data_IF_766116305312
#
_entry.id   IF_766116305312
#
_cell.length_a   1.000
_cell.length_b   1.000
_cell.length_c   1.000
_cell.angle_alpha   90.00
_cell.angle_beta   90.00
_cell.angle_gamma   90.00
#
_symmetry.space_group_name_H-M   'P 1'
#
loop_
_entity.id
_entity.type
_entity.pdbx_description
1 polymer ?
#
# COMPACT_ATOMS: atom_id res chain seq x y z
N UNK A 1 1.47 2.20 -0.56
CA UNK A 1 1.20 3.28 -1.08
C UNK A 1 1.42 4.89 -1.01
N UNK A 2 2.28 5.61 -0.84
CA UNK A 2 1.77 7.21 -1.06
C UNK A 2 2.55 7.80 -1.66
N UNK A 3 1.84 8.56 -2.66
CA UNK A 3 1.61 9.60 -3.70
C UNK A 3 1.07 11.20 -3.45
N UNK A 4 1.64 12.10 -2.82
CA UNK A 4 0.86 13.20 -2.81
C UNK A 4 1.84 14.31 -3.95
N UNK A 5 1.07 14.15 -5.02
CA UNK A 5 1.73 15.35 -5.88
C UNK A 5 0.87 16.83 -5.57
N UNK A 6 1.22 17.99 -5.60
CA UNK A 6 0.68 19.13 -5.62
C UNK A 6 -0.04 19.38 -6.44
N UNK A 7 -0.04 19.38 -7.47
CA UNK A 7 -1.09 19.44 -8.45
C UNK A 7 -1.42 18.08 -9.10
N UNK A 8 -2.09 16.78 -8.35
CA UNK A 8 -2.05 15.67 -8.43
C UNK A 8 -4.27 15.88 -8.77
N UNK A 9 -4.32 14.51 -9.63
CA UNK A 9 -6.00 14.21 -9.59
C UNK A 9 -6.36 14.39 -8.39
N UNK A 10 -7.51 14.61 -8.12
CA UNK A 10 -8.14 14.89 -6.87
C UNK A 10 -8.73 13.25 -6.29
N UNK A 11 -8.81 12.79 -5.38
CA UNK A 11 -9.06 11.34 -4.86
C UNK A 11 -10.68 11.41 -5.35
N UNK A 12 -10.72 9.94 -5.53
CA UNK A 12 -12.26 9.22 -6.24
C UNK A 12 -13.24 9.88 -5.10
N UNK A 13 -13.53 10.02 -3.77
CA UNK A 13 -14.49 10.79 -3.05
C UNK A 13 -13.87 12.34 -3.06
N UNK A 14 -12.97 12.63 -3.37
CA UNK A 14 -13.29 14.21 -3.63
C UNK A 14 -13.97 14.34 -5.17
N UNK A 15 -13.93 13.61 -5.86
CA UNK A 15 -14.14 13.81 -7.55
C UNK A 15 -15.79 13.34 -7.34
N UNK A 16 -16.13 12.70 -6.73
CA UNK A 16 -17.27 11.93 -6.49
C UNK A 16 -18.42 13.44 -6.10
N UNK A 17 -17.52 13.92 -4.69
CA UNK A 17 -18.58 14.63 -4.02
C UNK A 17 -18.63 16.12 -4.98
N UNK A 18 -18.01 16.35 -5.99
CA UNK A 18 -17.62 18.15 -6.36
C UNK A 18 -18.69 17.69 -7.36
N UNK A 19 -19.22 16.25 -7.41
CA UNK A 19 -20.18 16.02 -8.78
C UNK A 19 -21.41 15.85 -8.29
N UNK A 20 -21.36 15.96 -6.62
CA UNK A 20 -22.85 16.10 -5.86
C UNK A 20 -23.46 14.42 -5.38
N UNK A 21 -22.33 13.56 -5.43
CA UNK A 21 -22.20 12.20 -4.66
C UNK A 21 -21.94 12.21 -3.48
N UNK A 22 -22.36 11.80 -2.29
CA UNK A 22 -21.67 10.91 -1.19
C UNK A 22 -21.20 10.32 -0.92
N UNK A 23 -20.08 10.04 -0.23
CA UNK A 23 -18.98 9.14 0.38
C UNK A 23 -18.55 9.63 1.22
N UNK A 24 -18.66 7.88 2.25
CA UNK A 24 -18.08 7.76 2.81
C UNK A 24 -16.84 6.84 3.04
N UNK A 25 -15.57 7.36 3.55
CA UNK A 25 -14.23 6.63 3.81
C UNK A 25 -13.70 6.11 4.86
N UNK A 26 -13.28 5.02 5.06
CA UNK A 26 -13.45 4.68 6.99
C UNK A 26 -11.83 4.23 6.73
N UNK A 27 -10.16 4.73 7.21
CA UNK A 27 -8.96 4.41 7.22
C UNK A 27 -8.27 4.30 6.12
N UNK A 28 -9.05 5.01 5.08
CA UNK A 28 -8.19 5.09 3.31
C UNK A 28 -6.85 5.46 3.92
N UNK A 29 -5.62 5.57 3.63
CA UNK A 29 -4.55 5.84 3.69
C UNK A 29 -5.00 7.92 2.95
N UNK A 30 -4.74 8.84 3.49
CA UNK A 30 -4.67 10.16 2.77
C UNK A 30 -6.54 10.73 3.36
N UNK A 31 -7.27 9.50 3.28
CA UNK A 31 -8.74 10.03 3.41
C UNK A 31 -9.21 11.49 4.34
N UNK A 32 -7.87 11.18 5.30
CA UNK A 32 -8.07 12.82 6.50
C UNK A 32 -7.29 14.37 5.76
N UNK A 33 -6.99 13.93 4.69
CA UNK A 33 -5.71 14.80 4.66
C UNK A 33 -5.81 16.12 3.79
N UNK A 34 -7.38 16.13 3.43
CA UNK A 34 -8.41 17.56 2.61
C UNK A 34 -9.53 17.39 3.20
N UNK A 35 -9.92 18.31 4.37
CA UNK A 35 -11.70 18.48 4.03
C UNK A 35 -12.28 19.64 3.52
N UNK A 36 -11.36 19.92 2.94
CA UNK A 36 -12.52 21.41 1.82
C UNK A 36 -13.07 20.78 1.20
N UNK A 37 -13.64 19.45 1.26
CA UNK A 37 -15.23 18.68 0.77
C UNK A 37 -16.29 18.58 1.15
N UNK A 38 -17.49 19.35 0.78
CA UNK A 38 -18.38 19.82 1.55
C UNK A 38 -18.72 18.62 2.28
N UNK A 39 -20.22 19.20 3.17
CA UNK A 39 -20.26 18.82 4.29
C UNK A 39 -21.37 17.46 4.36
N UNK A 40 -21.07 16.28 2.97
CA UNK A 40 -21.49 15.15 3.01
C UNK A 40 -20.64 14.12 3.03
N UNK A 41 -19.05 14.09 3.45
CA UNK A 41 -17.97 12.94 3.96
C UNK A 41 -18.35 12.89 5.19
N UNK A 42 -18.18 11.66 5.57
CA UNK A 42 -18.31 10.95 6.85
C UNK A 42 -16.77 10.42 6.90
N UNK A 43 -15.72 10.80 7.37
CA UNK A 43 -14.48 10.47 7.54
C UNK A 43 -13.97 9.87 8.99
N UNK A 44 -13.97 8.81 9.05
CA UNK A 44 -12.93 7.75 9.78
C UNK A 44 -11.61 8.12 9.88
N UNK A 45 -11.08 8.56 10.85
CA UNK A 45 -9.18 8.76 10.81
C UNK A 45 -8.53 7.11 10.30
N UNK A 46 -7.62 7.62 9.86
CA UNK A 46 -6.78 6.36 10.21
C UNK A 46 -6.38 6.07 11.24
N UNK A 47 -6.78 5.47 12.55
CA UNK A 47 -6.38 4.93 13.42
C UNK A 47 -5.12 3.97 13.51
N UNK A 48 -4.39 3.71 14.70
CA UNK A 48 -3.45 2.74 14.52
C UNK A 48 -4.12 1.49 13.98
N UNK A 49 -3.28 0.67 13.35
CA UNK A 49 -3.92 -0.63 13.06
C UNK A 49 -5.20 -1.30 13.12
N UNK A 50 -6.18 -1.09 13.76
CA UNK A 50 -6.70 -2.00 13.72
C UNK A 50 -7.45 -3.35 14.75
N UNK A 51 -8.25 -3.91 15.02
CA UNK A 51 -8.79 -5.12 15.67
C UNK A 51 -9.86 -5.83 15.02
N UNK A 52 -9.82 -6.98 15.43
CA UNK A 52 -10.99 -7.41 14.84
C UNK A 52 -12.54 -7.19 15.30
N UNK A 53 -12.39 -6.89 16.52
CA UNK A 53 -13.79 -6.15 16.94
C UNK A 53 -13.97 -4.70 16.89
N UNK A 54 -12.98 -3.98 16.17
CA UNK A 54 -12.87 -2.46 15.67
C UNK A 54 -14.04 -2.76 14.32
N UNK A 55 -13.00 -3.60 13.52
CA UNK A 55 -13.59 -3.41 12.63
C UNK A 55 -15.02 -4.56 11.83
N UNK A 56 -15.70 -5.32 12.85
CA UNK A 56 -16.96 -6.06 13.21
C UNK A 56 -18.06 -4.55 13.37
N UNK A 57 -17.68 -3.95 14.46
CA UNK A 57 -18.60 -2.82 14.72
C UNK A 57 -18.52 -2.44 13.56
N UNK A 58 -17.65 -1.46 12.56
CA UNK A 58 -17.36 -0.90 11.29
C UNK A 58 -18.48 -1.40 10.35
N UNK A 59 -18.52 -2.54 10.56
CA UNK A 59 -19.65 -3.17 9.74
C UNK A 59 -21.03 -2.60 9.79
N UNK A 60 -21.20 -2.17 10.98
CA UNK A 60 -22.59 -1.52 10.97
C UNK A 60 -22.61 -0.50 10.67
N UNK A 61 -21.88 0.30 10.45
CA UNK A 61 -21.60 2.01 10.30
C UNK A 61 -21.66 1.40 8.17
N UNK A 62 -20.86 0.87 8.03
CA UNK A 62 -20.53 0.78 6.53
C UNK A 62 -22.40 0.31 6.01
N UNK A 63 -23.17 -0.73 6.23
CA UNK A 63 -24.31 -0.94 6.19
C UNK A 63 -25.28 -0.08 5.72
N UNK A 64 -25.01 0.94 7.07
CA UNK A 64 -25.84 2.05 6.92
C UNK A 64 -25.73 3.04 6.24
N UNK A 65 -24.51 3.78 5.88
CA UNK A 65 -23.80 4.24 4.57
C UNK A 65 -24.22 3.85 3.33
N UNK A 66 -24.61 2.58 3.14
CA UNK A 66 -24.60 2.21 1.75
C UNK A 66 -26.02 2.57 1.86
N UNK A 67 -26.88 2.97 2.80
CA UNK A 67 -28.19 3.23 2.19
C UNK A 67 -28.65 4.65 1.58
N UNK A 68 -27.11 5.46 1.25
CA UNK A 68 -27.15 7.18 1.40
C UNK A 68 -26.14 7.43 0.60
N UNK A 69 -25.26 6.84 0.45
CA UNK A 69 -23.85 7.27 -0.01
C UNK A 69 -23.79 6.16 -1.43
N UNK A 70 -23.48 6.53 -2.23
CA UNK A 70 -23.05 6.22 -3.53
C UNK A 70 -21.55 6.02 -3.74
N UNK A 71 -20.55 6.13 -2.58
CA UNK A 71 -19.17 5.71 -2.64
C UNK A 71 -19.06 5.27 -0.69
N UNK A 72 -18.46 3.72 -0.80
CA UNK A 72 -18.31 3.51 0.47
C UNK A 72 -16.27 2.75 0.39
N UNK A 73 -15.75 3.69 1.00
CA UNK A 73 -14.58 3.06 0.71
C UNK A 73 -14.10 2.94 2.51
N UNK A 74 -13.41 1.51 2.62
CA UNK A 74 -13.00 0.70 3.69
C UNK A 74 -11.69 0.14 3.72
N UNK A 75 -10.41 0.85 4.80
CA UNK A 75 -9.42 -0.46 4.44
C UNK A 75 -9.34 -0.97 6.04
N UNK A 76 -9.08 -2.45 6.01
CA UNK A 76 -8.03 -3.08 6.90
C UNK A 76 -7.02 -3.66 6.77
N UNK A 77 -6.39 -3.26 7.80
CA UNK A 77 -4.47 -3.48 7.82
C UNK A 77 -4.08 -4.47 8.15
N UNK A 78 -4.45 -5.50 7.82
CA UNK A 78 -4.79 -7.56 7.75
C UNK A 78 -5.08 -7.76 6.93
N UNK A 79 -4.29 -8.32 6.35
CA UNK A 79 -3.08 -9.35 7.07
C UNK A 79 -1.66 -8.69 7.09
N UNK A 80 -1.36 -7.63 6.41
CA UNK A 80 0.25 -6.64 6.11
C UNK A 80 0.54 -6.76 7.55
N UNK A 81 -0.13 -6.38 8.79
CA UNK A 81 0.42 -6.29 9.73
C UNK A 81 1.05 -7.58 10.72
N UNK A 82 0.14 -8.70 10.58
CA UNK A 82 0.35 -10.26 11.05
C UNK A 82 2.30 -10.60 10.22
N UNK A 83 1.69 -9.98 8.71
CA UNK A 83 2.80 -10.83 7.80
C UNK A 83 3.98 -9.92 8.22
N UNK A 84 4.30 -8.73 8.62
CA UNK A 84 5.62 -8.32 8.68
C UNK A 84 6.03 -8.03 10.03
N UNK A 85 5.45 -9.28 11.30
CA UNK A 85 6.02 -9.88 12.42
C UNK A 85 6.12 -11.51 12.42
N UNK A 86 5.08 -11.91 11.50
CA UNK A 86 5.29 -13.90 11.86
C UNK A 86 5.07 -14.33 10.58
N UNK A 87 5.52 -13.34 9.27
CA UNK A 87 5.82 -13.83 7.65
C UNK A 87 5.00 -14.99 7.96
N UNK A 88 5.18 -15.67 6.66
CA UNK A 88 4.18 -16.77 6.12
C UNK A 88 3.97 -18.24 6.62
N UNK A 89 4.82 -18.51 7.69
CA UNK A 89 5.46 -19.92 8.48
C UNK A 89 5.96 -19.65 10.03
N UNK A 90 5.62 -18.36 10.57
CA UNK A 90 5.71 -18.39 12.39
C UNK A 90 3.99 -19.11 12.95
N UNK A 91 4.60 -20.32 13.46
CA UNK A 91 3.12 -20.75 14.69
C UNK A 91 1.57 -20.50 13.70
N UNK A 92 1.62 -20.54 12.83
CA UNK A 92 -0.07 -20.25 11.85
C UNK A 92 -0.69 -19.19 12.52
N UNK A 93 0.18 -18.18 12.40
CA UNK A 93 -0.68 -17.19 12.74
C UNK A 93 -1.46 -16.29 11.58
N UNK A 94 -0.47 -16.16 10.72
CA UNK A 94 -1.12 -15.92 9.30
C UNK A 94 -2.41 -16.55 9.08
N UNK A 95 -2.72 -17.89 8.88
CA UNK A 95 -3.50 -18.53 9.09
C UNK A 95 -5.25 -18.27 9.82
N UNK A 96 -4.76 -18.25 10.98
CA UNK A 96 -5.54 -17.49 11.97
C UNK A 96 -6.15 -16.32 11.94
N UNK A 97 -5.35 -15.42 11.37
CA UNK A 97 -5.39 -14.06 10.54
C UNK A 97 -6.51 -13.73 9.38
N UNK A 98 -6.17 -15.24 8.50
CA UNK A 98 -6.85 -14.95 7.24
C UNK A 98 -8.08 -15.80 7.76
N UNK A 99 -8.80 -16.53 8.78
CA UNK A 99 -9.75 -17.26 8.95
C UNK A 99 -10.40 -16.16 9.77
N UNK A 100 -10.11 -15.17 10.31
CA UNK A 100 -10.66 -13.74 11.13
C UNK A 100 -10.73 -13.10 9.66
N UNK A 101 -9.85 -12.33 8.71
CA UNK A 101 -10.46 -12.01 7.61
C UNK A 101 -11.66 -12.26 7.13
N UNK A 102 -12.00 -13.50 6.70
CA UNK A 102 -12.73 -14.53 6.17
C UNK A 102 -14.18 -14.07 6.99
N UNK A 103 -13.97 -14.50 8.61
CA UNK A 103 -15.22 -14.18 9.09
C UNK A 103 -15.67 -12.51 8.75
N UNK A 104 -14.66 -11.83 8.88
CA UNK A 104 -15.27 -10.54 9.29
C UNK A 104 -15.89 -10.33 7.86
N UNK A 105 -15.48 -10.41 6.50
CA UNK A 105 -15.62 -9.98 5.17
C UNK A 105 -17.22 -11.17 4.85
N UNK A 106 -17.12 -12.21 5.43
CA UNK A 106 -18.40 -13.05 5.43
C UNK A 106 -19.65 -12.15 5.89
N UNK A 107 -19.36 -11.56 7.24
CA UNK A 107 -20.16 -11.19 7.93
C UNK A 107 -21.05 -9.82 7.27
N UNK A 108 -19.64 -9.16 6.70
CA UNK A 108 -20.18 -8.32 5.77
C UNK A 108 -20.85 -8.12 4.50
N UNK A 109 -20.52 -9.15 4.04
CA UNK A 109 -21.86 -9.76 2.92
C UNK A 109 -23.12 -10.13 3.61
N UNK A 110 -23.06 -11.19 4.60
CA UNK A 110 -24.14 -11.20 5.06
C UNK A 110 -25.17 -10.78 5.32
N UNK A 111 -24.83 -8.85 5.80
CA UNK A 111 -25.82 -8.01 6.19
C UNK A 111 -25.99 -7.12 4.93
N UNK A 112 -24.96 -6.77 3.89
CA UNK A 112 -25.54 -6.20 2.99
C UNK A 112 -26.50 -7.01 2.22
N UNK A 113 -26.13 -8.77 1.82
CA UNK A 113 -27.58 -9.46 1.45
C UNK A 113 -28.71 -9.71 2.42
N UNK A 114 -28.44 -9.47 3.82
CA UNK A 114 -29.94 -8.82 4.63
C UNK A 114 -30.32 -7.69 4.06
N UNK A 115 -29.85 -6.18 3.80
CA UNK A 115 -30.39 -5.28 3.74
C UNK A 115 -30.76 -5.54 1.93
N UNK A 116 -30.70 -6.65 1.34
CA UNK A 116 -30.72 -6.77 -0.19
C UNK A 116 -29.61 -5.67 -1.26
N UNK A 117 -28.57 -5.31 -0.81
CA UNK A 117 -27.40 -4.57 -1.44
C UNK A 117 -26.87 -5.09 -2.37
N UNK A 118 -26.61 -6.48 -2.26
CA UNK A 118 -25.91 -7.58 -3.08
C UNK A 118 -26.21 -7.18 -4.61
N UNK A 119 -27.18 -7.09 -4.85
CA UNK A 119 -28.15 -6.96 -6.33
C UNK A 119 -27.89 -5.72 -6.63
N UNK A 120 -27.65 -4.44 -6.32
CA UNK A 120 -27.46 -2.66 -6.52
C UNK A 120 -26.56 -2.05 -6.43
N UNK A 121 -25.36 -3.13 -5.42
CA UNK A 121 -24.35 -2.60 -5.15
C UNK A 121 -22.76 -2.98 -5.67
N UNK A 122 -21.69 -2.32 -6.63
CA UNK A 122 -20.76 -2.79 -7.17
C UNK A 122 -19.49 -2.96 -5.59
N UNK A 123 -18.97 -3.99 -5.49
CA UNK A 123 -17.90 -4.42 -4.84
C UNK A 123 -16.78 -4.42 -5.73
N UNK A 124 -15.56 -3.88 -4.91
CA UNK A 124 -14.21 -3.60 -5.81
C UNK A 124 -13.66 -4.33 -4.42
N UNK A 125 -13.25 -5.63 -4.33
CA UNK A 125 -12.19 -6.04 -2.96
C UNK A 125 -10.93 -6.30 -3.94
N UNK A 126 -10.45 -5.64 -3.03
CA UNK A 126 -8.60 -5.67 -3.85
C UNK A 126 -7.82 -5.23 -2.18
N UNK A 127 -5.87 -5.21 -2.96
CA UNK A 127 -5.01 -5.44 -1.86
C UNK A 127 -4.18 -4.26 -2.55
N UNK A 128 -3.26 -3.65 -1.55
CA UNK A 128 -2.60 -2.62 -2.00
C UNK A 128 -1.20 -3.23 -2.84
N UNK A 129 -0.88 -4.11 -2.05
CA UNK A 129 0.67 -5.20 -2.28
C UNK A 129 0.28 -6.75 -1.94
N UNK A 130 1.28 -7.38 -2.35
CA UNK A 130 1.25 -9.02 -1.76
C UNK A 130 2.73 -8.70 -0.48
N UNK A 131 3.40 -9.74 -0.48
CA UNK A 131 4.37 -9.90 0.75
C UNK A 131 5.61 -11.11 0.55
N UNK A 132 6.70 -11.03 0.63
CA UNK A 132 7.80 -11.86 0.12
C UNK A 132 8.28 -12.15 1.81
N UNK A 133 8.16 -13.43 1.91
CA UNK A 133 9.25 -14.01 3.32
C UNK A 133 10.79 -13.36 3.12
N UNK A 134 11.10 -12.23 4.25
CA UNK A 134 12.40 -12.58 4.48
C UNK A 134 12.95 -13.67 4.87
N UNK A 135 14.40 -13.91 4.30
CA UNK A 135 15.44 -14.67 4.47
C UNK A 135 16.32 -14.10 5.26
N UNK A 136 16.37 -14.73 6.77
CA UNK A 136 17.34 -14.20 7.86
C UNK A 136 18.56 -14.25 7.44
N UNK A 137 19.48 -13.11 7.79
CA UNK A 137 20.56 -12.50 7.77
C UNK A 137 20.73 -12.08 6.05
N UNK A 138 19.99 -11.67 5.57
CA UNK A 138 19.35 -10.88 4.24
C UNK A 138 18.79 -9.85 4.66
N UNK A 139 19.40 -8.92 5.64
CA UNK A 139 18.90 -7.68 5.71
C UNK A 139 20.26 -6.87 5.79
N UNK A 140 19.64 -5.94 5.09
CA UNK A 140 20.53 -4.52 4.65
C UNK A 140 20.30 -3.53 5.42
N UNK A 141 21.07 -3.10 6.60
CA UNK A 141 21.25 -2.18 7.85
C UNK A 141 21.76 -0.64 7.22
N UNK A 142 21.28 0.17 6.61
CA UNK A 142 22.03 1.27 5.96
C UNK A 142 21.97 1.92 6.56
N UNK A 143 21.92 2.59 8.26
CA UNK A 143 22.50 2.94 8.99
C UNK A 143 23.76 2.25 9.72
N UNK A 144 23.56 0.90 9.62
CA UNK A 144 24.90 0.18 10.71
C UNK A 144 26.03 0.44 9.43
N UNK A 145 26.26 0.27 7.50
CA UNK A 145 26.72 0.43 6.69
C UNK A 145 27.54 1.76 6.81
N UNK A 146 26.37 2.80 6.82
CA UNK A 146 26.85 4.44 6.49
C UNK A 146 26.75 4.90 8.01
N UNK A 147 27.57 4.43 9.00
CA UNK A 147 27.41 4.70 10.56
C UNK A 147 28.02 6.15 10.00
N UNK A 148 29.57 5.77 9.65
CA UNK A 148 30.32 7.02 10.06
C UNK A 148 30.25 8.57 8.91
N UNK A 149 29.31 8.12 7.61
CA UNK A 149 29.15 8.51 7.31
C UNK A 149 28.11 9.96 7.35
N UNK A 150 26.88 9.07 8.00
CA UNK A 150 25.66 10.25 8.25
C UNK A 150 26.22 10.78 9.84
N UNK A 151 27.09 10.26 10.60
CA UNK A 151 27.13 11.31 11.81
C UNK A 151 28.09 12.22 11.73
N UNK A 152 28.36 12.78 10.15
CA UNK A 152 29.21 14.09 10.16
C UNK A 152 28.52 14.66 8.65
N UNK A 153 27.27 14.49 8.51
CA UNK A 153 26.07 15.09 7.56
C UNK A 153 24.88 15.10 7.45
N UNK A 154 23.93 16.26 7.29
CA UNK A 154 22.83 16.00 7.19
C UNK A 154 22.35 15.34 5.99
N UNK A 155 21.88 14.20 6.43
CA UNK A 155 21.20 13.17 5.30
C UNK A 155 19.48 12.71 5.83
N UNK A 156 18.43 12.31 5.40
CA UNK A 156 17.38 12.05 5.33
C UNK A 156 17.41 10.61 4.31
N UNK A 157 16.48 10.06 5.16
CA UNK A 157 16.30 8.66 4.75
C UNK A 157 14.49 8.93 4.86
N UNK A 158 13.72 8.00 3.12
CA UNK A 158 13.12 7.37 3.80
C UNK A 158 12.65 6.02 3.18
N UNK A 159 12.03 4.86 3.01
CA UNK A 159 11.83 4.14 3.01
C UNK A 159 12.44 3.66 1.54
N UNK A 160 13.57 2.41 1.57
CA UNK A 160 14.59 2.40 0.08
C UNK A 160 14.97 3.21 -0.62
N UNK A 161 14.95 4.51 0.18
CA UNK A 161 15.24 5.95 -0.63
C UNK A 161 16.53 6.44 0.16
N UNK A 162 17.37 7.31 -0.12
CA UNK A 162 18.26 7.91 0.78
C UNK A 162 18.60 9.47 -0.44
N UNK A 163 18.76 10.44 0.67
CA UNK A 163 18.57 11.86 -0.06
C UNK A 163 19.86 12.61 1.11
N UNK A 164 20.35 13.35 -0.24
CA UNK A 164 21.65 14.39 0.32
C UNK A 164 21.98 15.58 -0.91
N UNK A 165 21.86 17.13 -0.50
CA UNK A 165 22.19 17.62 -0.97
C UNK A 165 23.53 17.82 -1.20
N UNK A 166 24.93 16.58 -0.60
CA UNK A 166 25.84 16.84 -0.94
C UNK A 166 26.20 15.57 -1.71
N UNK A 167 26.72 15.60 -2.86
CA UNK A 167 27.16 15.06 -3.80
C UNK A 167 28.45 13.97 -3.62
N UNK A 168 29.10 14.53 -2.80
CA UNK A 168 30.47 13.93 -2.42
C UNK A 168 30.04 12.41 -1.15
N UNK A 169 28.65 12.70 -0.16
CA UNK A 169 28.13 11.92 0.22
C UNK A 169 27.26 10.69 -0.13
N UNK A 170 26.14 11.04 -1.18
CA UNK A 170 25.83 10.33 -2.43
C UNK A 170 26.90 9.81 -2.91
N UNK A 171 27.74 10.30 -3.25
CA UNK A 171 29.10 9.04 -4.22
C UNK A 171 29.44 8.10 -3.04
N UNK A 172 30.27 8.49 -2.13
CA UNK A 172 30.42 7.03 -0.63
C UNK A 172 29.48 6.34 -0.28
N UNK A 173 28.20 6.82 -0.25
CA UNK A 173 27.17 6.33 0.56
C UNK A 173 26.77 4.81 -0.85
N UNK A 174 26.89 4.99 -1.96
CA UNK A 174 26.61 4.51 -2.77
C UNK A 174 27.47 3.03 -2.81
N UNK A 175 29.14 3.62 -2.77
CA UNK A 175 29.84 2.88 -3.24
C UNK A 175 29.87 2.22 -1.78
N UNK A 176 29.72 2.35 -0.93
CA UNK A 176 29.85 1.44 0.55
C UNK A 176 28.64 0.71 0.58
N UNK A 177 27.67 0.99 0.05
CA UNK A 177 26.50 -0.06 -0.42
C UNK A 177 27.19 -1.06 -1.27
N UNK A 178 27.65 -0.51 -2.14
CA UNK A 178 27.92 -1.14 -3.13
C UNK A 178 28.77 -2.66 -2.99
N UNK A 179 30.24 -2.03 -2.07
CA UNK A 179 30.97 -2.55 -1.40
C UNK A 179 30.60 -3.70 -0.61
N UNK A 180 29.60 -3.47 0.26
CA UNK A 180 28.85 -4.36 1.31
C UNK A 180 27.83 -5.43 0.96
N UNK A 181 27.08 -4.87 -0.48
CA UNK A 181 26.24 -5.98 -1.27
C UNK A 181 27.53 -6.78 -2.04
N UNK A 182 28.28 -7.03 -2.75
CA UNK A 182 29.05 -7.45 -3.81
C UNK A 182 30.13 -8.31 -2.45
N UNK A 183 30.51 -7.77 -1.40
CA UNK A 183 31.44 -8.37 -0.43
C UNK A 183 30.47 -9.73 0.25
N UNK A 184 29.71 -9.61 0.31
CA UNK A 184 28.74 -10.26 1.21
C UNK A 184 27.22 -11.52 0.41
N UNK A 185 27.56 -10.93 -1.27
CA UNK A 185 26.67 -11.89 -2.10
C UNK A 185 25.08 -11.44 -1.88
N UNK A 186 24.63 -10.54 -1.21
CA UNK A 186 23.69 -9.89 -1.16
C UNK A 186 22.24 -9.58 -2.22
N UNK A 187 21.41 -10.02 -2.27
CA UNK A 187 20.17 -9.86 -2.52
C UNK A 187 19.65 -7.99 -3.12
N UNK A 188 20.72 -7.19 -3.18
CA UNK A 188 20.11 -6.34 -3.68
C UNK A 188 20.56 -5.56 -4.82
N UNK A 189 20.13 -4.39 -5.66
CA UNK A 189 20.22 -3.89 -6.73
C UNK A 189 20.45 -2.20 -6.12
N UNK A 190 21.12 -1.39 -6.34
CA UNK A 190 21.54 0.05 -6.52
C UNK A 190 21.45 0.91 -7.37
N UNK A 191 20.18 1.32 -7.45
CA UNK A 191 20.37 2.61 -8.54
C UNK A 191 20.37 4.25 -8.22
N UNK A 192 20.76 4.93 -8.73
CA UNK A 192 21.34 6.22 -8.82
C UNK A 192 19.54 6.64 -9.54
N UNK A 193 18.98 7.49 -9.03
CA UNK A 193 17.76 7.72 -9.71
C UNK A 193 17.62 7.81 -10.89
N UNK A 194 18.80 8.11 -11.42
CA UNK A 194 18.75 8.92 -13.33
C UNK A 194 18.40 6.81 -13.71
N UNK A 195 19.26 5.99 -13.05
CA UNK A 195 19.07 4.42 -13.36
C UNK A 195 18.20 3.59 -13.11
N UNK A 196 16.82 4.10 -12.46
CA UNK A 196 16.12 3.52 -12.01
C UNK A 196 15.33 3.34 -13.22
N UNK A 197 14.56 2.52 -13.82
CA UNK A 197 13.75 1.64 -14.70
C UNK A 197 12.95 2.67 -14.78
N UNK A 198 12.59 2.88 -16.10
CA UNK A 198 11.34 3.48 -16.49
C UNK A 198 10.10 3.26 -16.13
N UNK A 199 10.29 2.13 -16.71
CA UNK A 199 8.92 1.03 -16.62
C UNK A 199 8.24 1.39 -15.13
N UNK A 200 9.13 1.72 -14.31
CA UNK A 200 8.38 1.70 -12.40
C UNK A 200 8.11 2.94 -12.93
N UNK A 201 7.98 3.58 -13.62
CA UNK A 201 7.26 5.23 -13.62
C UNK A 201 7.87 6.02 -12.11
N UNK A 202 8.63 5.38 -11.86
CA UNK A 202 9.44 5.78 -10.33
C UNK A 202 10.58 7.40 -10.08
N UNK A 203 11.16 7.75 -11.23
CA UNK A 203 12.36 8.35 -11.66
C UNK A 203 12.33 9.65 -11.41
N UNK A 204 10.95 10.58 -12.13
CA UNK A 204 10.97 11.71 -12.69
C UNK A 204 10.27 11.97 -11.19
N UNK A 205 9.85 11.77 -9.96
CA UNK A 205 9.35 12.49 -9.13
C UNK A 205 10.26 13.50 -8.35
N UNK A 206 10.37 14.46 -7.91
CA UNK A 206 10.87 14.95 -6.81
C UNK A 206 11.10 14.56 -5.37
N UNK A 207 10.44 13.63 -5.05
CA UNK A 207 10.72 12.82 -3.94
C UNK A 207 11.50 11.27 -3.95
N UNK A 208 11.48 11.21 -5.36
CA UNK A 208 12.37 10.07 -5.33
C UNK A 208 13.64 10.21 -5.14
N UNK A 209 14.60 9.10 -4.20
CA UNK A 209 16.33 9.74 -3.38
C UNK A 209 16.73 9.59 -4.70
N UNK A 210 18.07 9.76 -3.94
CA UNK A 210 19.45 10.05 -5.25
C UNK A 210 19.64 8.78 -5.28
N UNK A 211 19.72 8.19 -3.97
CA UNK A 211 20.17 6.35 -4.31
C UNK A 211 18.94 5.32 -3.78
N UNK A 212 18.17 4.90 -4.68
CA UNK A 212 17.66 3.86 -4.41
C UNK A 212 17.73 2.48 -4.02
N UNK A 213 17.69 1.83 -3.15
CA UNK A 213 18.05 0.22 -2.90
C UNK A 213 16.64 -0.56 -2.83
N UNK A 214 17.08 -1.33 -4.16
CA UNK A 214 16.05 -2.57 -4.47
C UNK A 214 16.36 -3.85 -3.83
N UNK A 215 15.18 -4.49 -2.83
CA UNK A 215 15.23 -5.72 -2.55
C UNK A 215 14.85 -6.45 -3.22
N UNK A 216 15.88 -7.35 -3.85
CA UNK A 216 15.70 -8.70 -4.64
C UNK A 216 14.65 -9.66 -3.36
N UNK A 217 14.19 -10.81 -3.90
CA UNK A 217 13.20 -11.95 -2.93
C UNK A 217 13.90 -12.06 -2.11
N UNK A 218 13.61 -12.36 -0.56
CA UNK A 218 14.16 -12.69 0.69
C UNK A 218 14.86 -11.69 0.75
N UNK A 219 15.37 -10.50 0.40
CA UNK A 219 15.90 -9.74 0.91
C UNK A 219 14.87 -8.38 1.70
N UNK A 220 15.78 -7.79 2.78
CA UNK A 220 14.84 -6.53 3.60
C UNK A 220 15.53 -5.88 3.23
N UNK A 221 15.36 -3.93 3.15
CA UNK A 221 16.16 -3.02 3.77
C UNK A 221 15.69 -2.30 5.06
N UNK A 222 16.25 -2.41 5.75
CA UNK A 222 15.93 -1.21 6.66
C UNK A 222 16.89 -0.26 7.24
N UNK A 223 16.20 1.01 6.76
CA UNK A 223 16.90 2.41 7.26
C UNK A 223 17.85 2.30 8.27
N UNK A 224 16.83 2.14 9.46
CA UNK A 224 17.33 2.10 10.51
C UNK A 224 17.23 0.60 11.53
N UNK A 225 17.97 -0.32 11.58
CA UNK A 225 18.25 -1.33 12.42
C UNK A 225 18.03 -1.01 13.89
N UNK A 226 17.29 -1.99 14.55
CA UNK A 226 17.15 -1.94 16.13
C UNK A 226 18.45 -2.72 16.48
N UNK A 227 18.72 -2.97 17.68
CA UNK A 227 19.64 -3.12 17.97
C UNK A 227 19.05 -4.60 18.65
N UNK A 228 19.93 -5.65 18.38
CA UNK A 228 19.21 -7.37 18.87
C UNK A 228 17.94 -7.38 17.53
N UNK A 229 17.80 -7.36 16.65
CA UNK A 229 17.09 -7.16 15.33
C UNK A 229 17.25 -8.93 14.90
N UNK A 230 15.72 -9.59 15.60
CA UNK A 230 15.62 -11.16 14.95
C UNK A 230 14.68 -10.92 13.82
N UNK A 231 15.02 -11.13 12.36
CA UNK A 231 14.35 -10.79 11.58
C UNK A 231 13.59 -12.43 10.88
N UNK A 232 13.71 -13.50 11.54
CA UNK A 232 14.40 -14.96 10.85
C UNK A 232 12.12 -15.28 10.95
N UNK A 233 11.51 -14.82 11.11
CA UNK A 233 9.86 -14.77 11.00
C UNK A 233 9.68 -13.60 10.20
N UNK A 234 9.62 -12.74 10.02
CA UNK A 234 9.06 -11.76 8.84
C UNK A 234 9.02 -11.86 7.26
N UNK A 235 8.16 -11.35 6.96
CA UNK A 235 8.18 -10.87 5.47
C UNK A 235 7.94 -9.35 5.21
N UNK A 236 8.12 -9.21 4.04
CA UNK A 236 8.48 -8.01 3.91
C UNK A 236 7.61 -7.62 2.21
N UNK A 237 7.45 -6.00 1.96
CA UNK A 237 7.15 -5.68 0.79
C UNK A 237 7.81 -4.88 -0.06
N UNK A 238 7.62 -4.18 -1.17
CA UNK A 238 7.86 -2.92 -1.97
C UNK A 238 9.32 -3.93 -2.99
N UNK A 239 9.34 -4.77 -3.39
CA UNK A 239 10.24 -5.47 -4.69
C UNK A 239 9.59 -4.83 -5.51
N UNK A 240 10.34 -5.59 -6.41
CA UNK A 240 9.74 -5.30 -8.49
C UNK A 240 8.66 -5.61 -8.17
N UNK A 241 7.33 -4.71 -8.53
CA UNK A 241 5.86 -5.04 -8.84
C UNK A 241 5.57 -6.12 -9.66
N UNK A 242 6.39 -6.81 -10.29
CA UNK A 242 5.84 -7.55 -11.66
C UNK A 242 6.21 -9.23 -10.87
N UNK A 243 6.22 -9.10 -9.94
CA UNK A 243 6.98 -10.28 -8.72
C UNK A 243 5.75 -10.89 -8.48
N UNK A 244 5.34 -12.35 -8.65
CA UNK A 244 4.02 -12.85 -8.69
C UNK A 244 3.79 -12.39 -6.77
N UNK A 245 4.59 -12.66 -6.08
CA UNK A 245 4.28 -12.80 -4.84
C UNK A 245 3.88 -10.99 -4.38
N UNK A 246 4.02 -10.21 -5.13
CA UNK A 246 3.92 -9.15 -5.22
C UNK A 246 2.74 -8.36 -5.50
N UNK A 247 1.79 -9.03 -6.67
CA UNK A 247 0.72 -9.24 -7.04
C UNK A 247 -0.63 -9.05 -5.62
N UNK A 248 -1.02 -7.94 -5.81
CA UNK A 248 -2.83 -7.92 -5.17
C UNK A 248 -3.86 -8.86 -5.36
N UNK A 249 -4.40 -9.06 -4.61
CA UNK A 249 -5.73 -9.47 -5.04
C UNK A 249 -7.11 -8.53 -5.82
N UNK A 250 -7.69 -8.84 -6.51
CA UNK A 250 -8.54 -8.16 -7.10
C UNK A 250 -10.05 -9.52 -7.18
N UNK A 251 -10.97 -8.94 -6.66
CA UNK A 251 -12.22 -9.53 -6.82
C UNK A 251 -13.26 -8.16 -7.06
N UNK A 252 -14.35 -8.51 -8.29
CA UNK A 252 -15.22 -7.52 -8.60
C UNK A 252 -16.35 -8.36 -8.36
N UNK A 253 -17.65 -8.12 -8.05
CA UNK A 253 -19.03 -8.28 -8.31
C UNK A 253 -20.00 -7.18 -7.76
N UNK A 254 -21.16 -7.69 -8.72
CA UNK A 254 -22.05 -6.49 -8.82
C UNK A 254 -22.95 -6.43 -10.02
N UNK A 255 -23.97 -5.67 -9.74
CA UNK A 255 -24.88 -5.49 -11.65
C UNK A 255 -23.98 -5.00 -11.96
N UNK A 256 -22.56 -4.26 -12.41
CA UNK A 256 -22.08 -4.14 -13.40
C UNK A 256 -21.13 -4.81 -13.86
N UNK A 257 -20.93 -5.79 -13.15
CA UNK A 257 -19.75 -7.09 -13.05
C UNK A 257 -20.32 -8.55 -13.75
N UNK A 258 -19.60 -9.26 -14.71
CA UNK A 258 -19.78 -9.86 -15.50
C UNK A 258 -19.65 -11.59 -14.03
N UNK A 259 -20.52 -12.02 -13.74
CA UNK A 259 -20.54 -13.55 -13.04
C UNK A 259 -19.60 -14.20 -13.64
N UNK A 260 -18.51 -14.94 -12.64
CA UNK A 260 -17.62 -16.34 -12.92
C UNK A 260 -16.57 -16.00 -14.16
N UNK A 261 -16.63 -14.96 -14.60
CA UNK A 261 -15.52 -14.47 -15.56
C UNK A 261 -13.91 -14.41 -14.55
N UNK A 262 -12.90 -14.69 -15.58
CA UNK A 262 -11.36 -14.38 -14.41
C UNK A 262 -10.85 -13.40 -15.63
N UNK A 263 -10.18 -12.80 -15.47
CA UNK A 263 -9.27 -11.39 -16.30
C UNK A 263 -8.34 -12.39 -16.75
N UNK A 264 -8.04 -12.26 -18.46
CA UNK A 264 -6.97 -12.51 -19.35
C UNK A 264 -5.88 -12.38 -19.20
N UNK A 265 -5.43 -11.42 -18.54
CA UNK A 265 -4.32 -10.23 -18.00
C UNK A 265 -4.35 -10.11 -16.74
N UNK A 266 -3.10 -9.66 -16.38
CA UNK A 266 -3.24 -9.21 -15.11
C UNK A 266 -3.58 -7.70 -14.85
N UNK A 267 -4.49 -7.37 -14.31
CA UNK A 267 -4.81 -5.86 -14.30
C UNK A 267 -3.84 -5.09 -13.46
N UNK A 268 -3.58 -3.70 -13.73
CA UNK A 268 -2.95 -3.10 -12.97
C UNK A 268 -3.47 -2.67 -12.01
N UNK A 269 -3.26 -1.93 -10.57
CA UNK A 269 -3.97 -0.82 -9.42
C UNK A 269 -4.49 0.13 -9.81
N UNK A 270 -3.96 0.45 -11.57
CA UNK A 270 -3.96 2.39 -12.03
C UNK A 270 -5.12 2.18 -12.58
N UNK A 271 -5.72 0.75 -12.69
CA UNK A 271 -6.81 0.55 -14.06
C UNK A 271 -8.10 0.88 -12.78
N UNK A 272 -8.01 0.73 -11.32
CA UNK A 272 -9.29 0.95 -10.28
C UNK A 272 -9.48 2.15 -10.33
N UNK A 273 -8.84 3.26 -10.45
CA UNK A 273 -9.54 4.57 -10.54
C UNK A 273 -10.21 4.96 -11.92
N UNK A 274 -9.60 4.54 -13.18
CA UNK A 274 -11.19 4.76 -14.23
C UNK A 274 -12.46 4.34 -14.65
N UNK A 275 -11.82 2.96 -13.67
CA UNK A 275 -13.44 1.75 -13.50
C UNK A 275 -13.80 2.54 -12.78
N UNK A 276 -13.68 3.02 -11.21
CA UNK A 276 -14.28 3.65 -10.16
C UNK A 276 -15.45 4.50 -11.12
N UNK A 277 -14.46 5.69 -11.69
CA UNK A 277 -15.06 7.02 -12.32
C UNK A 277 -16.06 6.81 -13.13
N UNK A 278 -15.88 5.68 -14.16
CA UNK A 278 -17.30 4.89 -14.68
C UNK A 278 -18.55 4.51 -13.88
N UNK A 279 -17.96 3.54 -13.23
CA UNK A 279 -18.80 3.13 -12.06
C UNK A 279 -20.05 4.36 -11.15
N UNK A 280 -19.38 5.12 -11.01
CA UNK A 280 -20.13 6.50 -10.19
C UNK A 280 -20.34 7.67 -11.36
N UNK A 281 -20.33 7.52 -12.76
CA UNK A 281 -20.02 8.37 -13.72
C UNK A 281 -19.69 9.91 -13.30
N UNK A 282 -18.37 9.72 -13.19
CA UNK A 282 -17.28 10.81 -12.70
C UNK A 282 -17.09 11.44 -14.04
N UNK A 283 -17.06 12.74 -14.66
CA UNK A 283 -16.27 13.49 -15.30
C UNK A 283 -15.10 13.97 -14.76
N UNK A 284 -13.81 13.11 -15.46
CA UNK A 284 -12.42 13.64 -14.52
C UNK A 284 -12.48 15.45 -15.25
N UNK A 285 -12.68 15.29 -16.66
CA UNK A 285 -12.24 16.60 -16.55
C UNK A 285 -12.51 17.64 -16.04
N UNK A 286 -13.10 17.78 -15.21
CA UNK A 286 -14.01 18.57 -13.69
C UNK A 286 -12.79 18.98 -12.65
N UNK A 287 -11.39 18.13 -13.26
CA UNK A 287 -10.62 17.44 -12.03
C UNK A 287 -9.71 18.96 -11.77
N UNK A 288 -9.55 19.88 -12.84
CA UNK A 288 -8.78 20.97 -13.10
C UNK A 288 -9.22 22.43 -13.50
#
# INVERSE_FOLDING_TARGET
MFLFYRNSVPAIWQLNQRQGGKSTVIHWPAGDYDTSIGEGAKMERYREFGNHAMWMNEIETIVKQLATDNLVVWYVSEPDHVLHGEGFHHNGEVKKTMAMLDELFGHLITEMGRKGYLKDIDIIFTADHGHIQVEHYKTLCVNVILKDLIASTQTNFGDCNIYSNNATFIKLAYEMLAEEINSKHLPYKLYRKKEIPDEWHYKHSSRTGDIVIEPLPGGQVKMKCPVNFDDSHTSSHGHDPNLKEMRALLVLSGPHFKEGEKFSEIPQNIDIFPLMTKLLNIDVSSAH
#
